data_IF_537037565092
#
_entry.id   IF_537037565092
#
_cell.length_a   1.000
_cell.length_b   1.000
_cell.length_c   1.000
_cell.angle_alpha   90.00
_cell.angle_beta   90.00
_cell.angle_gamma   90.00
#
_symmetry.space_group_name_H-M   'P 1'
#
loop_
_entity.id
_entity.type
_entity.pdbx_description
1 polymer ?
#
# COMPACT_ATOMS: atom_id res chain seq x y z
N UNK A 1 4.49 -38.98 40.03
CA UNK A 1 4.18 -38.18 39.28
C UNK A 1 2.85 -37.27 39.97
N UNK A 2 2.47 -36.10 40.52
CA UNK A 2 1.95 -35.85 41.64
C UNK A 2 0.68 -35.62 40.91
N UNK A 3 -0.44 -35.85 41.51
CA UNK A 3 -2.11 -35.13 41.06
C UNK A 3 -2.11 -33.84 40.64
N UNK A 4 -1.46 -33.24 41.33
CA UNK A 4 -1.23 -31.56 41.18
C UNK A 4 -0.58 -31.45 39.43
N UNK A 5 0.93 -32.30 39.68
CA UNK A 5 1.37 -31.88 37.92
C UNK A 5 0.63 -32.11 36.73
N UNK A 6 -0.27 -32.96 37.27
CA UNK A 6 -1.80 -33.79 35.93
C UNK A 6 -2.56 -32.60 35.91
N UNK A 7 -2.92 -31.61 36.99
CA UNK A 7 -3.98 -31.11 36.86
C UNK A 7 -3.53 -29.45 36.09
N UNK A 8 -1.84 -29.13 36.70
CA UNK A 8 -0.73 -27.83 35.92
C UNK A 8 -0.92 -28.21 34.60
N UNK A 9 -0.60 -29.29 34.29
CA UNK A 9 -0.48 -29.64 32.66
C UNK A 9 -1.89 -29.78 32.08
N UNK A 10 -3.06 -29.86 32.65
CA UNK A 10 -4.23 -29.78 32.14
C UNK A 10 -4.85 -28.72 31.80
N UNK A 11 -4.67 -27.44 33.12
CA UNK A 11 -5.07 -26.33 33.07
C UNK A 11 -3.91 -25.83 32.39
N UNK A 12 -3.02 -26.22 31.88
CA UNK A 12 -1.86 -25.57 30.53
C UNK A 12 -2.38 -25.55 29.77
N UNK A 13 -2.69 -26.91 29.20
CA UNK A 13 -3.68 -27.19 28.16
C UNK A 13 -4.88 -26.35 27.54
N UNK A 14 -5.76 -25.90 28.37
CA UNK A 14 -6.48 -25.29 28.43
C UNK A 14 -6.82 -24.34 28.10
N UNK A 15 -5.73 -23.02 28.47
CA UNK A 15 -5.55 -22.33 28.61
C UNK A 15 -4.79 -21.63 27.29
N UNK A 16 -3.94 -22.39 26.67
CA UNK A 16 -3.78 -22.92 24.91
C UNK A 16 -4.80 -22.52 23.93
N UNK A 17 -6.16 -23.12 24.43
CA UNK A 17 -7.09 -23.60 23.46
C UNK A 17 -7.72 -22.08 23.36
N UNK A 18 -7.45 -21.27 23.95
CA UNK A 18 -8.04 -19.63 23.55
C UNK A 18 -6.95 -19.33 21.98
N UNK A 19 -7.69 -20.20 21.04
CA UNK A 19 -7.95 -19.59 19.34
C UNK A 19 -8.03 -18.38 19.36
N UNK A 20 -7.46 -17.30 18.67
CA UNK A 20 -7.52 -16.15 18.21
C UNK A 20 -9.05 -16.36 16.75
N UNK A 21 -10.18 -16.20 17.58
CA UNK A 21 -11.05 -15.82 17.07
C UNK A 21 -10.76 -14.96 15.59
N UNK A 22 -10.71 -16.09 14.78
CA UNK A 22 -10.69 -15.09 13.48
C UNK A 22 -11.94 -15.48 13.00
N UNK A 23 -13.15 -14.42 12.95
CA UNK A 23 -14.58 -14.75 12.49
C UNK A 23 -14.35 -15.25 11.00
N UNK A 24 -15.00 -16.25 11.19
CA UNK A 24 -15.46 -16.92 10.00
C UNK A 24 -16.43 -16.03 8.97
N UNK A 25 -15.94 -15.74 8.28
CA UNK A 25 -16.78 -15.00 7.29
C UNK A 25 -17.76 -15.86 6.71
N UNK A 26 -18.91 -16.11 6.98
CA UNK A 26 -19.76 -16.83 6.10
C UNK A 26 -20.02 -16.12 4.64
N UNK A 27 -19.12 -16.95 3.86
CA UNK A 27 -18.44 -16.77 2.75
C UNK A 27 -20.59 -16.28 2.30
N UNK A 28 -19.98 -14.82 1.83
CA UNK A 28 -21.28 -14.11 0.57
C UNK A 28 -21.58 -14.97 -0.49
N UNK A 29 -22.43 -14.82 -1.00
CA UNK A 29 -23.25 -15.91 -2.11
C UNK A 29 -22.86 -14.58 -3.39
N UNK A 30 -22.71 -15.77 -4.61
CA UNK A 30 -21.76 -15.05 -5.84
C UNK A 30 -23.30 -13.89 -6.00
N UNK A 31 -24.54 -14.12 -5.66
CA UNK A 31 -25.70 -12.50 -5.63
C UNK A 31 -25.79 -11.78 -4.55
N UNK A 32 -24.73 -12.08 -3.27
CA UNK A 32 -25.44 -10.86 -2.24
C UNK A 32 -24.84 -9.32 -2.77
N UNK A 33 -25.61 -8.88 -2.61
CA UNK A 33 -25.29 -7.14 -2.97
C UNK A 33 -25.01 -6.92 -1.49
N UNK A 34 -23.77 -6.21 -1.43
CA UNK A 34 -23.49 -5.35 -0.56
C UNK A 34 -24.01 -3.96 -0.21
N UNK A 35 -24.95 -3.94 1.08
CA UNK A 35 -26.01 -2.54 1.34
C UNK A 35 -24.73 -1.49 0.92
N UNK A 36 -25.72 0.02 0.54
CA UNK A 36 -24.97 0.94 0.19
C UNK A 36 -23.98 1.98 1.59
N UNK A 37 -24.68 1.76 2.85
CA UNK A 37 -24.08 2.31 4.07
C UNK A 37 -22.80 0.78 4.36
N UNK A 38 -22.65 -0.14 4.30
CA UNK A 38 -21.57 -0.78 4.38
C UNK A 38 -20.50 -0.33 3.14
N UNK A 39 -20.69 -0.31 1.95
CA UNK A 39 -19.86 0.38 1.07
C UNK A 39 -19.23 1.45 1.96
N UNK A 40 -20.33 2.70 2.05
CA UNK A 40 -19.62 3.93 2.58
C UNK A 40 -18.87 3.86 3.23
N UNK A 41 -19.31 2.87 4.33
CA UNK A 41 -18.38 3.15 5.64
C UNK A 41 -17.32 2.43 5.22
N UNK A 42 -17.10 1.46 4.66
CA UNK A 42 -16.14 0.67 4.69
C UNK A 42 -15.07 1.43 3.70
N UNK A 43 -15.61 2.65 2.33
CA UNK A 43 -14.76 3.19 1.57
C UNK A 43 -14.30 4.55 2.36
N UNK A 44 -14.84 5.05 3.20
CA UNK A 44 -14.91 6.53 3.97
C UNK A 44 -13.14 6.82 4.07
N UNK A 45 -12.84 8.00 4.05
CA UNK A 45 -11.64 8.14 4.33
C UNK A 45 -11.32 7.90 5.98
N UNK A 46 -9.83 7.19 6.03
CA UNK A 46 -9.72 6.86 7.76
C UNK A 46 -7.89 6.03 7.48
N UNK A 47 -7.33 6.11 8.28
CA UNK A 47 -6.35 5.14 8.62
C UNK A 47 -6.29 3.41 8.26
N UNK A 48 -5.80 2.93 7.73
CA UNK A 48 -5.92 1.74 6.83
C UNK A 48 -4.35 1.01 7.04
N UNK A 49 -4.57 -0.24 6.58
CA UNK A 49 -3.23 -0.61 6.95
C UNK A 49 -2.69 -1.46 5.55
N UNK A 50 -1.97 -0.62 4.69
CA UNK A 50 -1.12 -0.52 3.58
C UNK A 50 0.10 -1.59 3.92
N UNK A 51 0.75 -2.27 2.84
CA UNK A 51 2.07 -2.59 2.36
C UNK A 51 2.76 -1.67 2.11
N UNK A 52 3.91 -0.98 2.02
CA UNK A 52 4.74 0.09 1.66
C UNK A 52 6.06 -0.51 1.92
N UNK A 53 6.83 -0.60 0.73
CA UNK A 53 7.77 -1.07 0.24
C UNK A 53 9.16 0.10 0.93
N UNK A 54 9.97 -0.99 1.80
CA UNK A 54 10.88 -0.26 2.12
C UNK A 54 12.02 0.43 1.66
N UNK A 55 12.14 0.57 0.22
CA UNK A 55 13.04 1.13 -0.86
C UNK A 55 12.57 2.47 -0.98
N UNK A 56 11.28 2.15 -1.21
CA UNK A 56 10.24 3.65 -1.41
C UNK A 56 10.88 4.41 -0.47
N UNK A 57 10.27 4.41 0.97
CA UNK A 57 10.95 5.25 1.85
C UNK A 57 12.13 5.61 2.44
N UNK A 58 13.13 4.81 1.35
CA UNK A 58 14.71 4.83 1.78
C UNK A 58 15.54 5.01 0.90
N UNK A 59 15.36 5.73 -0.35
CA UNK A 59 15.50 5.44 -1.62
C UNK A 59 16.91 5.66 -1.65
N UNK A 60 17.87 6.31 -0.61
CA UNK A 60 19.47 6.61 -0.44
C UNK A 60 19.97 5.33 -0.38
N UNK A 61 19.51 3.97 0.46
CA UNK A 61 19.90 2.83 1.01
C UNK A 61 19.75 1.95 -0.25
N UNK A 62 20.34 2.27 -1.60
CA UNK A 62 20.15 1.61 -3.13
C UNK A 62 21.19 0.09 -3.02
N UNK A 63 22.00 0.01 -2.41
CA UNK A 63 22.64 -1.33 -2.06
C UNK A 63 22.70 -2.27 -1.56
N UNK A 64 21.28 -2.33 -0.80
CA UNK A 64 21.20 -3.14 0.28
C UNK A 64 19.35 -4.03 -0.41
N UNK A 65 19.50 -5.01 -0.26
CA UNK A 65 18.23 -5.67 0.10
C UNK A 65 17.56 -6.22 1.59
N UNK A 66 16.72 -5.32 1.55
CA UNK A 66 15.60 -5.68 2.91
C UNK A 66 14.92 -6.98 2.60
N UNK A 67 15.01 -7.08 4.09
CA UNK A 67 14.15 -8.32 4.14
C UNK A 67 13.29 -8.32 5.33
N UNK A 68 11.61 -7.84 6.13
CA UNK A 68 10.66 -7.94 4.82
C UNK A 68 11.33 -6.80 3.43
N UNK A 69 10.96 -7.19 2.32
CA UNK A 69 11.02 -5.94 1.44
C UNK A 69 9.44 -4.90 1.41
N UNK A 70 8.46 -5.14 1.88
CA UNK A 70 7.44 -4.25 2.27
C UNK A 70 7.30 -4.51 3.82
N UNK A 71 6.75 -3.41 4.45
CA UNK A 71 6.09 -3.48 6.05
C UNK A 71 4.83 -3.31 5.89
N UNK A 72 4.03 -3.87 6.77
CA UNK A 72 2.69 -3.14 6.97
C UNK A 72 2.30 -1.85 7.79
N UNK A 73 1.91 -0.51 7.62
CA UNK A 73 1.84 0.62 7.97
C UNK A 73 0.24 0.96 7.86
N UNK A 74 -0.08 1.86 9.03
CA UNK A 74 -1.15 2.34 8.89
C UNK A 74 -1.06 4.05 7.83
N UNK A 75 -1.60 4.03 7.17
CA UNK A 75 -1.81 5.25 6.29
C UNK A 75 -3.08 6.00 5.66
N UNK A 76 -3.59 6.95 5.36
CA UNK A 76 -4.87 7.02 5.04
C UNK A 76 -5.08 7.10 3.79
N UNK A 77 -6.21 6.09 3.87
CA UNK A 77 -6.94 5.65 2.02
C UNK A 77 -8.32 5.61 2.79
N UNK A 78 -9.12 5.87 1.28
CA UNK A 78 -10.63 5.30 1.11
C UNK A 78 -10.91 6.62 0.13
N UNK A 79 -11.75 7.18 -0.09
CA UNK A 79 -12.61 8.26 -0.71
C UNK A 79 -13.17 9.25 0.37
N UNK A 80 -13.30 10.25 -0.57
CA UNK A 80 -14.01 11.66 0.00
C UNK A 80 -14.97 11.96 -1.07
N UNK A 81 -16.39 12.48 -0.71
CA UNK A 81 -17.43 12.86 -1.44
C UNK A 81 -17.09 14.12 -2.83
N UNK A 82 -16.26 14.41 -2.68
CA UNK A 82 -15.85 15.49 -3.99
C UNK A 82 -14.39 15.33 -4.35
N UNK A 83 -14.50 15.18 -5.97
CA UNK A 83 -13.34 14.87 -6.45
C UNK A 83 -12.48 15.93 -6.02
N UNK A 84 -12.38 17.21 -5.18
CA UNK A 84 -11.57 18.02 -5.28
C UNK A 84 -11.18 18.18 -3.59
N UNK A 85 -11.45 16.71 -3.23
CA UNK A 85 -11.05 17.02 -1.68
C UNK A 85 -10.01 15.56 -1.81
N UNK A 86 -9.16 15.40 -0.83
CA UNK A 86 -8.01 14.68 -0.82
C UNK A 86 -8.20 14.19 0.11
N UNK A 87 -8.18 12.43 0.72
CA UNK A 87 -7.65 12.25 2.12
C UNK A 87 -6.37 12.45 2.55
N UNK A 88 -6.60 13.05 3.44
CA UNK A 88 -4.50 13.06 3.93
C UNK A 88 -4.64 13.41 5.64
N UNK A 89 -3.30 13.12 5.76
CA UNK A 89 -3.19 13.34 7.28
C UNK A 89 -3.67 14.42 7.93
N UNK A 90 -3.86 14.48 8.76
CA UNK A 90 -3.76 15.19 10.53
C UNK A 90 -2.77 15.08 11.13
N UNK A 91 -2.56 13.91 11.79
CA UNK A 91 -1.95 13.64 12.98
C UNK A 91 -1.06 11.91 12.17
N UNK A 92 0.42 12.00 12.48
CA UNK A 92 1.32 11.06 12.51
C UNK A 92 2.34 11.06 13.54
N UNK A 93 2.52 9.42 13.39
CA UNK A 93 3.41 8.98 14.45
C UNK A 93 5.23 8.01 13.84
N UNK A 94 5.61 8.11 14.40
CA UNK A 94 6.81 7.02 14.02
C UNK A 94 7.17 5.78 14.50
N UNK A 95 7.04 4.75 13.90
CA UNK A 95 7.19 3.28 14.22
C UNK A 95 8.76 3.05 13.73
N UNK A 96 9.35 2.31 14.56
CA UNK A 96 10.55 1.89 14.03
C UNK A 96 10.66 0.33 14.41
N UNK A 97 10.57 -0.41 13.51
CA UNK A 97 11.08 -1.54 12.67
C UNK A 97 12.06 -2.07 12.85
N UNK A 98 12.00 -3.54 12.95
CA UNK A 98 13.67 -4.90 12.88
C UNK A 98 13.66 -5.36 11.69
N UNK A 99 13.97 -4.75 10.54
CA UNK A 99 14.54 -5.24 8.88
C UNK A 99 15.48 -5.94 9.09
N UNK A 100 15.78 -6.78 8.25
CA UNK A 100 17.21 -7.63 7.78
C UNK A 100 17.71 -7.05 6.93
N UNK A 101 19.08 -6.45 6.66
CA UNK A 101 19.36 -5.82 5.64
C UNK A 101 20.79 -6.39 5.05
N UNK A 102 21.01 -7.05 3.66
CA UNK A 102 21.27 -7.74 2.62
C UNK A 102 22.54 -7.04 2.10
N UNK A 103 23.82 -7.28 1.87
CA UNK A 103 24.11 -6.67 0.89
C UNK A 103 25.17 -8.16 -0.08
N UNK A 104 25.28 -8.34 -1.22
CA UNK A 104 25.57 -8.88 -2.14
C UNK A 104 26.30 -9.75 -1.68
N UNK A 105 27.69 -9.29 -1.34
CA UNK A 105 29.02 -10.43 -1.39
C UNK A 105 28.91 -9.86 0.97
N UNK A 106 27.96 -9.80 1.69
CA UNK A 106 28.52 -9.23 3.20
C UNK A 106 26.87 -10.28 3.40
N UNK A 107 27.46 -10.63 5.19
CA UNK A 107 26.88 -10.95 6.19
C UNK A 107 25.04 -10.05 6.29
N UNK A 108 24.10 -10.32 6.41
CA UNK A 108 22.50 -9.84 7.02
C UNK A 108 22.94 -9.20 8.48
N UNK A 109 22.63 -8.28 8.29
CA UNK A 109 22.62 -7.48 9.73
C UNK A 109 21.48 -7.10 9.91
N UNK A 110 20.70 -7.31 11.59
CA UNK A 110 19.85 -6.71 11.50
C UNK A 110 19.57 -4.98 11.47
N UNK A 111 18.68 -4.62 11.31
CA UNK A 111 18.88 -3.22 11.16
C UNK A 111 17.63 -2.27 11.74
N UNK A 112 17.12 -1.16 12.55
CA UNK A 112 16.27 -0.72 12.68
C UNK A 112 15.82 1.04 11.95
N UNK A 113 14.79 0.62 11.38
CA UNK A 113 13.94 1.38 10.47
C UNK A 113 13.13 2.32 10.82
N UNK A 114 12.76 3.90 10.68
CA UNK A 114 11.82 4.32 11.51
C UNK A 114 10.59 4.74 10.25
N UNK A 115 9.56 4.62 10.04
CA UNK A 115 8.34 4.72 9.21
C UNK A 115 7.24 5.46 9.89
N UNK A 116 6.36 6.22 9.21
CA UNK A 116 5.45 7.44 9.46
C UNK A 116 4.66 6.50 9.23
N UNK A 117 3.65 6.45 10.34
CA UNK A 117 2.29 5.91 10.45
C UNK A 117 1.04 7.22 10.73
N UNK A 118 -0.40 6.91 10.36
CA UNK A 118 -0.95 8.20 10.28
C UNK A 118 -2.21 7.58 11.51
N UNK A 119 -1.85 8.61 12.24
CA UNK A 119 -3.61 8.26 13.38
C UNK A 119 -4.79 8.91 13.07
N UNK A 120 -4.99 9.88 12.65
CA UNK A 120 -5.86 10.40 11.89
C UNK A 120 -6.06 11.16 10.42
N UNK A 121 -6.71 11.13 9.67
CA UNK A 121 -7.05 11.40 8.49
C UNK A 121 -8.37 11.96 8.32
N UNK A 122 -8.41 13.13 7.21
CA UNK A 122 -9.96 13.94 7.21
C UNK A 122 -9.57 14.67 5.10
N UNK A 123 -10.55 14.44 4.99
CA UNK A 123 -11.07 14.97 3.35
C UNK A 123 -10.65 16.92 3.66
N UNK A 124 -9.62 16.74 3.16
CA UNK A 124 -8.89 18.11 2.44
C UNK A 124 -9.13 18.95 1.13
N UNK A 125 -9.91 20.35 0.89
CA UNK A 125 -9.31 20.56 -0.43
C UNK A 125 -8.26 20.50 -0.89
N UNK A 126 -8.08 19.67 -2.08
CA UNK A 126 -7.25 19.90 -3.22
C UNK A 126 -6.16 21.39 -2.98
N UNK A 127 -5.12 21.59 -2.58
CA UNK A 127 -4.80 22.76 -2.91
C UNK A 127 -4.09 23.15 -4.25
N UNK A 128 -4.73 23.57 -5.06
CA UNK A 128 -4.21 24.07 -6.50
C UNK A 128 -2.81 25.03 -6.44
N UNK A 129 -1.38 24.68 -6.47
CA UNK A 129 -0.82 25.01 -6.14
C UNK A 129 -0.44 25.28 -7.75
N UNK A 130 -1.41 26.18 -8.44
CA UNK A 130 -1.21 26.94 -9.83
C UNK A 130 0.63 27.50 -9.00
N UNK A 131 1.72 26.82 -9.91
CA UNK A 131 3.10 27.23 -10.36
C UNK A 131 2.33 28.48 -11.58
N UNK A 132 2.22 30.08 -11.11
CA UNK A 132 1.66 30.66 -11.55
C UNK A 132 3.19 31.34 -12.14
N UNK A 133 4.17 30.52 -13.50
CA UNK A 133 5.24 31.33 -13.36
C UNK A 133 5.05 32.48 -14.22
N UNK A 134 5.45 33.23 -13.51
CA UNK A 134 5.41 34.92 -13.97
C UNK A 134 5.93 35.14 -15.29
N UNK A 135 5.01 34.39 -16.22
CA UNK A 135 5.55 35.21 -17.63
C UNK A 135 4.80 37.09 -17.89
N UNK A 136 6.02 37.67 -17.27
CA UNK A 136 5.89 39.09 -17.30
C UNK A 136 5.47 39.56 -18.89
N UNK A 137 4.05 40.12 -18.84
CA UNK A 137 3.81 40.81 -19.69
C UNK A 137 3.95 42.05 -20.16
N UNK A 138 5.31 42.40 -20.75
CA UNK A 138 5.59 43.36 -21.89
C UNK A 138 4.57 43.89 -22.56
N UNK A 139 3.95 44.97 -22.39
CA UNK A 139 3.50 45.92 -23.48
C UNK A 139 1.71 46.49 -23.40
N UNK A 140 1.77 47.38 -22.76
CA UNK A 140 0.14 47.98 -23.56
C UNK A 140 -0.60 47.92 -24.76
N UNK A 141 -1.72 47.49 -24.64
CA UNK A 141 -2.94 48.23 -25.54
C UNK A 141 -4.63 47.94 -25.33
N UNK A 142 -5.17 49.22 -25.20
CA UNK A 142 -6.79 49.24 -24.44
C UNK A 142 -7.30 48.53 -25.64
N UNK A 143 -8.65 47.79 -25.31
CA UNK A 143 -9.95 47.08 -26.18
C UNK A 143 -10.86 46.35 -25.23
N UNK A 144 -12.09 46.93 -24.97
CA UNK A 144 -13.34 46.45 -24.84
C UNK A 144 -13.76 45.15 -25.42
N UNK A 145 -14.73 44.52 -24.42
CA UNK A 145 -16.05 43.40 -24.78
C UNK A 145 -15.72 41.70 -24.72
N UNK A 146 -16.36 41.16 -23.99
CA UNK A 146 -17.07 39.62 -24.24
C UNK A 146 -16.81 38.59 -23.61
N UNK A 147 -16.82 38.39 -22.09
CA UNK A 147 -17.10 36.94 -21.49
C UNK A 147 -17.31 35.96 -22.53
N UNK A 148 -16.61 34.83 -22.68
CA UNK A 148 -16.99 33.53 -22.93
C UNK A 148 -15.75 32.55 -22.70
N UNK A 149 -16.78 31.99 -21.59
CA UNK A 149 -16.19 30.95 -20.26
C UNK A 149 -15.69 29.68 -21.59
N UNK A 150 -14.33 29.78 -21.67
CA UNK A 150 -13.97 28.76 -22.26
C UNK A 150 -13.62 27.42 -21.16
N UNK A 151 -14.38 26.39 -21.61
CA UNK A 151 -13.51 25.35 -20.25
C UNK A 151 -12.19 24.68 -21.00
N UNK A 152 -11.37 24.82 -20.04
CA UNK A 152 -10.18 24.46 -20.18
C UNK A 152 -10.17 23.04 -19.67
N UNK A 153 -10.13 21.90 -20.08
CA UNK A 153 -9.94 20.46 -19.93
C UNK A 153 -9.07 20.68 -19.15
N UNK A 154 -8.58 20.58 -17.62
CA UNK A 154 -7.61 19.79 -16.95
C UNK A 154 -7.17 18.99 -17.00
N UNK A 155 -6.26 18.47 -17.76
CA UNK A 155 -5.49 17.06 -18.17
C UNK A 155 -5.19 16.46 -16.69
N UNK A 156 -6.16 15.53 -16.73
CA UNK A 156 -5.81 14.59 -15.05
C UNK A 156 -4.20 14.31 -15.78
N UNK A 157 -2.92 14.73 -14.10
CA UNK A 157 -1.69 13.94 -13.82
C UNK A 157 -1.95 12.85 -13.52
N UNK A 158 -2.09 11.68 -14.62
CA UNK A 158 -2.40 10.25 -14.20
C UNK A 158 -1.55 10.07 -13.16
N UNK A 159 -2.21 9.52 -11.92
CA UNK A 159 -1.70 9.12 -10.68
C UNK A 159 -0.97 7.17 -11.67
N UNK A 160 0.16 7.16 -11.94
CA UNK A 160 0.80 6.14 -12.05
C UNK A 160 0.84 5.18 -10.87
N UNK A 161 -0.48 4.48 -10.87
CA UNK A 161 -0.52 3.00 -10.17
C UNK A 161 0.15 2.28 -11.30
N UNK A 162 1.48 1.85 -10.43
CA UNK A 162 2.54 0.91 -10.80
C UNK A 162 1.65 -0.55 -10.64
N UNK A 163 0.58 -0.76 -11.88
CA UNK A 163 0.34 -2.56 -11.61
C UNK A 163 1.82 -2.64 -12.28
N UNK A 164 2.60 -3.37 -11.47
CA UNK A 164 3.71 -4.40 -12.02
C UNK A 164 3.49 -5.79 -12.80
N UNK A 165 2.45 -5.21 -13.52
CA UNK A 165 2.51 -6.73 -14.67
C UNK A 165 3.10 -6.21 -15.71
N UNK A 166 4.37 -6.80 -15.97
CA UNK A 166 5.14 -6.60 -17.30
C UNK A 166 4.95 -7.96 -17.68
N UNK A 167 4.42 -7.57 -19.37
CA UNK A 167 3.68 -8.96 -19.79
C UNK A 167 5.60 -9.82 -20.16
N UNK A 168 6.33 -9.14 -20.17
CA UNK A 168 7.60 -9.63 -20.46
C UNK A 168 8.38 -10.70 -19.21
N UNK A 169 7.68 -10.75 -18.21
CA UNK A 169 8.23 -11.66 -16.93
C UNK A 169 7.44 -13.11 -16.94
N UNK A 170 6.17 -12.76 -17.52
CA UNK A 170 5.24 -14.16 -18.16
C UNK A 170 5.91 -15.16 -19.05
N UNK A 171 6.94 -14.20 -20.30
CA UNK A 171 7.13 -15.41 -21.22
C UNK A 171 8.40 -15.82 -20.34
N UNK A 172 9.54 -15.30 -19.49
CA UNK A 172 10.47 -15.69 -19.33
C UNK A 172 10.58 -17.30 -18.46
N UNK A 173 9.35 -17.08 -17.38
CA UNK A 173 8.86 -17.67 -16.28
C UNK A 173 8.68 -19.21 -17.28
N UNK A 174 7.77 -18.93 -18.52
CA UNK A 174 6.70 -20.23 -18.83
C UNK A 174 8.41 -20.91 -19.86
N UNK A 175 9.04 -20.18 -20.50
CA UNK A 175 10.44 -20.64 -21.01
C UNK A 175 11.02 -21.71 -20.41
N UNK A 176 11.44 -20.84 -19.24
CA UNK A 176 12.32 -21.46 -17.98
C UNK A 176 11.07 -23.16 -17.31
N UNK A 177 10.00 -22.83 -17.30
CA UNK A 177 9.43 -24.10 -16.75
C UNK A 177 9.63 -24.87 -17.94
N UNK A 178 9.26 -24.60 -19.34
CA UNK A 178 9.25 -25.51 -20.56
C UNK A 178 10.66 -26.27 -20.90
N UNK A 179 11.54 -25.29 -20.23
CA UNK A 179 12.96 -25.92 -20.48
C UNK A 179 13.88 -27.20 -19.20
N UNK A 180 12.80 -26.87 -18.36
CA UNK A 180 13.19 -27.69 -16.47
C UNK A 180 12.23 -28.82 -17.07
N UNK A 181 10.73 -28.92 -17.81
CA UNK A 181 10.11 -30.31 -17.55
C UNK A 181 10.65 -30.81 -19.16
N UNK A 182 10.92 -30.42 -20.08
CA UNK A 182 11.93 -30.95 -21.15
C UNK A 182 13.52 -31.85 -20.91
N UNK A 183 13.56 -31.08 -19.88
CA UNK A 183 15.11 -31.75 -19.22
C UNK A 183 14.50 -32.72 -18.20
N UNK A 184 13.89 -32.55 -17.57
CA UNK A 184 13.64 -34.14 -17.17
C UNK A 184 12.58 -34.80 -17.53
N UNK A 185 11.86 -35.08 -18.76
CA UNK A 185 11.51 -36.28 -19.36
C UNK A 185 12.61 -36.39 -20.52
N UNK A 186 13.85 -36.19 -21.01
CA UNK A 186 14.98 -36.73 -21.83
C UNK A 186 16.07 -37.28 -20.89
N UNK A 187 15.89 -37.08 -19.30
CA UNK A 187 16.36 -37.69 -18.10
C UNK A 187 15.94 -39.40 -17.99
N UNK A 188 14.14 -39.44 -18.07
CA UNK A 188 13.46 -40.28 -18.03
C UNK A 188 13.27 -41.91 -19.27
N UNK A 189 13.90 -41.35 -20.16
CA UNK A 189 14.19 -42.05 -21.58
C UNK A 189 15.70 -41.94 -21.59
#
# INVERSE_FOLDING_TARGET
MNLIDSLTLLFLTLSVVKSAHIPREEGRGPTDVVAFMEVYNKSQCQPREVLVEVLQEYPEEVEYIYIPSCVVLRRCGGCCNDEKMQCTATSSHNITMEIKRLKQHRQQNNSFKSFAEHIACECRLIKTEVIEQEKKPKGKRRGQKRKRKKSRDVKSLDVYVSSAYSPYLHLSVALLATKLIWEEVTRSL
#
